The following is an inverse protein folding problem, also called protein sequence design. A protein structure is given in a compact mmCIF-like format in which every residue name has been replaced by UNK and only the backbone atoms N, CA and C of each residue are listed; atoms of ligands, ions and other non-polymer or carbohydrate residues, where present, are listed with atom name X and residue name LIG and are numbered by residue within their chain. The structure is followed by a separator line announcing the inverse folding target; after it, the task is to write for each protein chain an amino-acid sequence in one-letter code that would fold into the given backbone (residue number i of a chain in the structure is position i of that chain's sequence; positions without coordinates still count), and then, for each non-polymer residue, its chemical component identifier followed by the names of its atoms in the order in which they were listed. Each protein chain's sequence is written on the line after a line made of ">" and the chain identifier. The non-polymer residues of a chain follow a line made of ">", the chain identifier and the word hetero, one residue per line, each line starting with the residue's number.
data_IF_702676364456
#
_entry.id   IF_702676364456
#
_cell.length_a   1.000
_cell.length_b   1.000
_cell.length_c   1.000
_cell.angle_alpha   90.00
_cell.angle_beta   90.00
_cell.angle_gamma   90.00
#
_symmetry.space_group_name_H-M   'P 1'
#
loop_
_entity.id
_entity.type
_entity.pdbx_description
1 polymer ?
#
# COMPACT_ATOMS: atom_id res chain seq x y z
N UNK A 1 -33.83 7.98 -39.81
CA UNK A 1 -32.46 8.39 -39.66
C UNK A 1 -32.02 8.97 -38.13
N UNK A 2 -30.78 9.07 -37.83
CA UNK A 2 -29.98 9.32 -36.96
C UNK A 2 -30.44 9.71 -35.08
N UNK A 3 -30.28 9.30 -34.41
CA UNK A 3 -28.71 9.21 -33.75
C UNK A 3 -28.46 8.49 -32.00
N UNK A 4 -27.58 7.73 -32.20
CA UNK A 4 -27.52 7.28 -30.61
C UNK A 4 -26.16 8.21 -30.33
N UNK A 5 -25.92 8.45 -28.68
CA UNK A 5 -25.34 9.08 -28.31
C UNK A 5 -24.32 8.17 -28.19
N UNK A 6 -22.73 8.72 -28.73
CA UNK A 6 -21.93 8.28 -28.70
C UNK A 6 -21.81 7.52 -27.31
N UNK A 7 -20.90 6.35 -27.27
CA UNK A 7 -20.17 5.64 -26.13
C UNK A 7 -18.59 6.43 -26.73
N UNK A 8 -17.93 6.88 -26.00
CA UNK A 8 -16.56 7.32 -25.81
C UNK A 8 -16.03 6.82 -24.61
N UNK A 9 -14.30 6.10 -24.98
CA UNK A 9 -13.86 5.05 -24.45
C UNK A 9 -12.91 6.06 -23.21
N UNK A 10 -12.85 5.34 -21.98
CA UNK A 10 -11.36 5.73 -20.82
C UNK A 10 -11.74 5.03 -19.82
N UNK A 11 -11.66 3.75 -19.72
CA UNK A 11 -10.99 2.90 -18.08
C UNK A 11 -9.93 3.27 -18.67
N UNK A 12 -9.71 4.43 -17.38
CA UNK A 12 -7.71 4.40 -17.24
C UNK A 12 -7.41 3.07 -16.72
N UNK A 13 -6.30 2.39 -17.18
CA UNK A 13 -5.75 1.28 -16.84
C UNK A 13 -5.28 1.67 -14.99
N UNK A 14 -5.66 0.88 -14.17
CA UNK A 14 -5.00 1.22 -12.91
C UNK A 14 -3.73 0.76 -12.84
N UNK A 15 -3.36 1.35 -12.50
CA UNK A 15 -1.66 1.79 -12.29
C UNK A 15 -0.91 0.44 -12.36
N UNK A 16 -0.82 -0.41 -13.29
CA UNK A 16 -0.53 -1.92 -12.41
C UNK A 16 0.62 -2.00 -12.33
N UNK A 17 0.11 -2.74 -10.78
CA UNK A 17 1.48 -2.69 -9.98
C UNK A 17 2.21 -3.68 -10.61
N UNK A 18 3.60 -3.24 -10.45
CA UNK A 18 4.68 -3.30 -11.26
C UNK A 18 5.30 -4.65 -10.32
N UNK A 19 5.87 -6.10 -10.85
CA UNK A 19 6.20 -6.80 -10.68
C UNK A 19 7.24 -7.58 -10.85
N UNK A 20 8.63 -8.00 -10.30
CA UNK A 20 9.34 -8.31 -10.97
C UNK A 20 10.21 -9.89 -10.29
N UNK A 21 10.50 -10.78 -11.38
CA UNK A 21 10.86 -11.86 -10.25
C UNK A 21 12.36 -12.39 -11.23
N UNK A 22 12.88 -12.61 -9.76
CA UNK A 22 14.62 -13.28 -10.62
C UNK A 22 14.90 -14.43 -9.78
N UNK A 23 14.02 -15.40 -10.45
CA UNK A 23 14.20 -17.18 -10.25
C UNK A 23 14.96 -18.50 -11.01
N UNK A 24 15.04 -19.27 -10.37
CA UNK A 24 15.67 -20.71 -10.67
C UNK A 24 14.52 -20.97 -12.26
N UNK A 25 14.72 -21.18 -13.27
CA UNK A 25 14.29 -21.86 -14.05
C UNK A 25 13.10 -22.46 -13.88
N UNK A 26 13.59 -23.72 -13.03
CA UNK A 26 12.06 -24.16 -12.74
C UNK A 26 11.06 -23.63 -11.89
N UNK A 27 11.25 -22.30 -11.12
CA UNK A 27 10.03 -21.91 -10.59
C UNK A 27 9.47 -21.01 -11.59
N UNK A 28 9.89 -20.04 -12.49
CA UNK A 28 9.14 -19.58 -13.42
C UNK A 28 8.01 -19.45 -13.89
N UNK A 29 7.74 -20.54 -14.04
CA UNK A 29 6.09 -21.45 -14.39
C UNK A 29 5.07 -21.00 -13.48
N UNK A 30 5.52 -21.52 -12.04
CA UNK A 30 4.74 -20.92 -10.95
C UNK A 30 4.35 -19.79 -10.68
N UNK A 31 5.60 -19.19 -10.77
CA UNK A 31 5.55 -17.34 -10.50
C UNK A 31 4.84 -16.61 -11.40
N UNK A 32 4.87 -16.96 -12.62
CA UNK A 32 3.96 -16.53 -13.93
C UNK A 32 2.24 -16.59 -13.88
N UNK A 33 1.86 -18.16 -13.15
CA UNK A 33 0.95 -18.62 -12.81
C UNK A 33 0.60 -18.19 -11.93
N UNK A 34 0.75 -17.88 -10.37
CA UNK A 34 0.66 -17.64 -9.37
C UNK A 34 0.30 -15.50 -9.62
N UNK A 35 1.27 -14.78 -10.29
CA UNK A 35 1.60 -13.84 -10.83
C UNK A 35 0.02 -13.07 -11.45
N UNK A 36 -0.18 -14.23 -12.54
CA UNK A 36 -1.81 -14.00 -13.31
C UNK A 36 -2.70 -14.35 -12.17
N UNK A 37 -2.98 -15.05 -11.65
CA UNK A 37 -4.18 -15.15 -10.72
C UNK A 37 -3.94 -14.33 -10.29
N UNK A 38 -3.33 -13.53 -9.28
CA UNK A 38 -3.25 -12.03 -8.72
C UNK A 38 -3.74 -10.76 -9.55
N UNK A 39 -3.41 -10.89 -10.93
CA UNK A 39 -3.89 -9.47 -11.71
C UNK A 39 -2.43 -9.22 -12.12
N UNK A 40 -1.23 -9.24 -11.70
CA UNK A 40 0.13 -8.74 -11.84
C UNK A 40 1.00 -9.08 -12.93
N UNK A 41 1.85 -8.36 -13.52
CA UNK A 41 1.81 -8.20 -15.02
C UNK A 41 3.22 -9.14 -14.94
N UNK A 42 2.90 -10.54 -15.71
CA UNK A 42 3.54 -11.39 -15.57
C UNK A 42 5.59 -11.36 -16.74
N UNK A 43 5.34 -9.87 -17.23
CA UNK A 43 6.34 -9.19 -18.05
C UNK A 43 8.02 -9.58 -17.89
N UNK A 44 8.17 -9.52 -16.37
CA UNK A 44 8.97 -9.37 -15.70
C UNK A 44 10.01 -10.33 -14.85
N UNK A 45 8.55 -11.95 -15.30
CA UNK A 45 9.80 -12.98 -14.33
C UNK A 45 10.62 -13.73 -15.45
N UNK A 46 12.17 -13.58 -15.38
CA UNK A 46 13.28 -13.46 -16.03
C UNK A 46 14.02 -15.03 -15.15
N UNK A 47 14.44 -15.60 -15.34
CA UNK A 47 15.64 -16.91 -14.58
C UNK A 47 16.31 -15.95 -14.32
N UNK A 48 16.98 -16.11 -13.01
CA UNK A 48 18.16 -15.37 -12.20
C UNK A 48 18.08 -15.20 -11.21
N UNK A 49 19.05 -14.69 -10.31
CA UNK A 49 19.62 -14.71 -9.22
C UNK A 49 19.59 -13.33 -8.35
N UNK A 50 19.36 -14.04 -7.31
CA UNK A 50 19.62 -12.46 -6.55
C UNK A 50 20.71 -11.38 -6.81
N UNK A 51 21.91 -11.60 -7.58
CA UNK A 51 23.00 -10.95 -8.07
C UNK A 51 22.53 -10.01 -9.30
N UNK A 52 21.51 -10.85 -10.12
CA UNK A 52 20.85 -10.07 -11.60
C UNK A 52 20.14 -9.61 -10.97
N UNK A 53 18.97 -9.53 -10.14
CA UNK A 53 18.06 -8.13 -9.26
C UNK A 53 18.84 -6.90 -9.25
N UNK A 54 20.20 -7.08 -8.03
CA UNK A 54 20.69 -6.10 -7.86
C UNK A 54 21.01 -4.57 -8.99
N UNK A 55 22.06 -6.00 -9.91
CA UNK A 55 22.38 -5.52 -11.31
C UNK A 55 21.62 -4.90 -11.96
N UNK A 56 19.87 -5.17 -12.27
CA UNK A 56 19.35 -4.88 -12.93
C UNK A 56 18.69 -3.86 -12.47
N UNK A 57 17.92 -3.64 -10.58
CA UNK A 57 17.42 -2.86 -10.45
C UNK A 57 18.31 -1.05 -9.99
N UNK A 58 19.54 -1.89 -10.09
CA UNK A 58 20.54 -0.82 -9.92
C UNK A 58 20.46 0.53 -10.92
N UNK A 59 20.06 -0.26 -12.20
CA UNK A 59 19.96 0.62 -13.40
C UNK A 59 18.44 1.46 -13.96
N UNK A 60 17.51 0.95 -12.89
CA UNK A 60 15.74 0.62 -13.74
C UNK A 60 14.64 1.25 -12.35
N UNK A 61 14.36 1.67 -12.37
CA UNK A 61 12.79 2.10 -11.01
C UNK A 61 12.54 0.42 -10.49
N UNK A 62 12.59 0.52 -9.02
CA UNK A 62 12.12 -0.72 -8.47
C UNK A 62 10.47 -1.42 -8.57
N UNK A 63 10.76 -2.40 -8.49
CA UNK A 63 8.90 -2.65 -8.92
C UNK A 63 8.40 -2.45 -6.93
N UNK A 64 6.92 -2.35 -7.19
CA UNK A 64 5.93 -2.59 -5.58
C UNK A 64 6.58 -3.79 -5.38
N UNK A 65 6.46 -5.49 -5.69
CA UNK A 65 6.61 -6.70 -5.68
C UNK A 65 8.13 -6.98 -6.11
N UNK A 66 8.72 -7.75 -5.12
CA UNK A 66 10.30 -7.87 -5.71
C UNK A 66 10.02 -9.68 -5.16
N UNK A 67 10.46 -10.53 -6.30
CA UNK A 67 10.49 -12.16 -6.05
C UNK A 67 11.93 -12.14 -6.31
N UNK A 68 12.60 -12.96 -5.24
CA UNK A 68 14.28 -13.22 -5.50
C UNK A 68 14.65 -14.71 -4.67
N UNK A 69 15.52 -15.34 -6.08
CA UNK A 69 15.73 -16.96 -5.59
C UNK A 69 17.32 -16.63 -5.00
N UNK A 70 17.63 -16.87 -3.38
CA UNK A 70 19.07 -17.02 -2.77
C UNK A 70 19.22 -18.29 -2.85
N UNK A 71 18.65 -18.96 -3.21
CA UNK A 71 19.45 -20.19 -3.49
C UNK A 71 20.42 -20.53 -4.06
N UNK A 72 21.58 -20.90 -3.21
CA UNK A 72 23.52 -21.28 -3.92
C UNK A 72 24.30 -19.94 -4.14
N UNK A 73 23.00 -18.48 -3.23
CA UNK A 73 23.64 -17.51 -2.19
C UNK A 73 24.49 -18.40 -1.32
N UNK A 74 26.05 -18.11 -1.48
CA UNK A 74 26.56 -18.61 -0.18
C UNK A 74 26.92 -17.88 0.99
N UNK A 75 25.97 -16.52 1.27
CA UNK A 75 25.43 -15.57 1.79
C UNK A 75 23.95 -15.12 1.78
N UNK A 76 23.39 -15.48 2.38
CA UNK A 76 21.84 -15.22 1.69
C UNK A 76 21.84 -13.76 2.80
N UNK A 77 22.39 -13.17 3.83
CA UNK A 77 22.09 -12.48 4.08
C UNK A 77 22.75 -10.73 3.45
N UNK A 78 24.20 -11.07 3.34
CA UNK A 78 25.07 -10.25 2.57
C UNK A 78 24.66 -9.97 0.89
N UNK A 79 23.25 -11.05 0.81
CA UNK A 79 22.85 -10.89 -0.58
C UNK A 79 21.77 -9.65 -0.78
N UNK A 80 20.91 -10.04 0.84
CA UNK A 80 19.42 -9.19 0.82
C UNK A 80 19.82 -7.78 1.08
N UNK A 81 20.89 -7.74 1.97
CA UNK A 81 21.92 -6.21 2.54
C UNK A 81 21.87 -5.62 1.12
N UNK A 82 22.78 -6.26 -0.33
CA UNK A 82 22.85 -5.49 -1.20
C UNK A 82 21.35 -5.30 -1.85
N UNK A 83 20.84 -6.22 -2.07
CA UNK A 83 19.37 -5.26 -2.69
C UNK A 83 18.57 -4.34 -1.57
N UNK A 84 18.32 -4.36 -0.45
CA UNK A 84 18.40 -2.96 0.51
C UNK A 84 18.71 -1.53 -0.10
N UNK A 85 20.64 -1.68 -0.67
CA UNK A 85 20.76 -0.47 -1.16
C UNK A 85 20.23 -0.32 -2.46
N UNK A 86 19.64 -0.75 -2.94
CA UNK A 86 19.23 -0.65 -5.00
C UNK A 86 17.43 -0.60 -4.58
N UNK A 87 16.94 -0.79 -3.83
CA UNK A 87 15.76 -0.52 -3.58
C UNK A 87 14.76 0.57 -3.16
N UNK A 88 13.78 0.78 -3.54
CA UNK A 88 12.98 1.98 -3.06
C UNK A 88 12.23 1.51 -1.28
N UNK A 89 12.01 2.17 -0.57
CA UNK A 89 11.40 2.05 0.85
C UNK A 89 9.87 1.25 0.47
N UNK A 90 9.35 1.63 -0.93
CA UNK A 90 8.05 0.86 -0.89
C UNK A 90 7.79 -0.50 -1.76
N UNK A 91 9.53 -1.07 -1.98
CA UNK A 91 9.58 -2.16 -2.61
C UNK A 91 9.54 -3.40 -1.51
N UNK A 92 8.72 -4.30 -1.71
CA UNK A 92 8.19 -5.52 -1.25
C UNK A 92 9.21 -6.30 -1.53
N UNK A 93 10.22 -7.23 -0.78
CA UNK A 93 11.37 -8.45 -1.10
C UNK A 93 10.70 -9.27 -0.37
N UNK A 94 10.34 -10.55 -1.57
CA UNK A 94 10.06 -11.53 -1.03
C UNK A 94 10.99 -12.46 -1.36
N UNK A 95 11.62 -13.10 -0.25
CA UNK A 95 12.71 -14.53 -1.00
C UNK A 95 12.75 -15.81 -1.27
N UNK A 96 13.40 -16.62 -1.72
CA UNK A 96 12.72 -17.66 -2.31
C UNK A 96 14.43 -18.38 -2.21
N UNK A 97 14.20 -19.82 -1.21
CA UNK A 97 15.19 -20.63 -0.93
C UNK A 97 15.36 -22.19 -0.66
N UNK A 98 16.40 -23.28 -1.12
CA UNK A 98 16.57 -24.14 -0.34
C UNK A 98 16.59 -24.36 1.13
N UNK A 99 17.10 -23.57 2.09
CA UNK A 99 17.49 -23.77 2.86
C UNK A 99 16.23 -23.41 4.12
N UNK A 100 15.98 -24.97 4.68
CA UNK A 100 15.30 -24.64 6.08
C UNK A 100 15.45 -24.35 7.69
N UNK A 101 15.73 -22.94 7.47
CA UNK A 101 16.56 -22.78 8.84
C UNK A 101 15.62 -21.56 9.37
N UNK A 102 15.37 -21.91 10.88
CA UNK A 102 14.46 -20.49 11.43
C UNK A 102 15.60 -19.62 11.77
N UNK A 103 16.52 -19.26 11.74
CA UNK A 103 17.30 -18.16 12.46
C UNK A 103 17.94 -17.42 10.82
N UNK A 104 17.84 -18.38 9.98
CA UNK A 104 17.96 -17.62 8.74
C UNK A 104 16.84 -16.98 8.32
N UNK A 105 15.95 -17.71 8.75
CA UNK A 105 14.17 -16.90 8.42
C UNK A 105 14.33 -15.27 9.44
N UNK A 106 14.58 -15.53 10.55
CA UNK A 106 13.79 -14.45 11.78
C UNK A 106 15.49 -13.58 11.12
N UNK A 107 16.70 -13.85 10.49
CA UNK A 107 17.54 -12.88 10.34
C UNK A 107 17.00 -12.08 8.63
N UNK A 108 16.39 -12.88 7.86
CA UNK A 108 16.42 -12.22 6.30
C UNK A 108 14.90 -11.58 7.24
N UNK A 109 13.95 -11.52 7.67
CA UNK A 109 12.54 -10.93 8.16
C UNK A 109 13.28 -9.47 9.14
N UNK A 110 14.61 -9.58 9.62
CA UNK A 110 15.48 -8.31 10.13
C UNK A 110 15.66 -7.29 9.10
N UNK A 111 16.44 -8.10 8.10
CA UNK A 111 16.98 -7.36 6.97
C UNK A 111 15.97 -6.49 6.23
N UNK A 112 14.46 -6.54 6.69
CA UNK A 112 13.50 -6.54 6.06
C UNK A 112 12.62 -7.22 4.55
N UNK A 113 13.34 -8.38 4.54
CA UNK A 113 12.62 -9.25 3.69
C UNK A 113 10.69 -9.44 4.32
N UNK A 114 10.08 -9.43 3.76
CA UNK A 114 8.93 -9.56 3.49
C UNK A 114 8.50 -11.21 4.09
N UNK A 115 8.62 -11.98 3.47
CA UNK A 115 8.65 -13.17 3.75
C UNK A 115 9.98 -14.03 3.15
N UNK A 116 9.95 -15.49 3.46
CA UNK A 116 10.86 -16.11 2.98
C UNK A 116 10.11 -17.85 2.66
N UNK A 117 10.30 -18.44 1.37
CA UNK A 117 9.40 -19.35 0.92
C UNK A 117 10.50 -20.39 0.84
N UNK A 118 10.43 -21.23 1.71
CA UNK A 118 11.35 -22.94 1.06
C UNK A 118 10.91 -23.40 -0.29
N UNK A 119 11.69 -24.18 -0.52
CA UNK A 119 11.51 -24.43 -2.35
C UNK A 119 11.12 -26.07 -2.08
N UNK A 120 9.80 -26.93 -2.69
CA UNK A 120 9.67 -26.32 -3.86
C UNK A 120 7.98 -25.37 -3.80
N UNK A 121 8.69 -24.17 -4.05
CA UNK A 121 7.21 -22.77 -4.12
C UNK A 121 6.28 -23.44 -4.63
N UNK A 122 4.87 -23.14 -4.14
CA UNK A 122 3.65 -23.66 -4.58
C UNK A 122 2.58 -22.15 -5.08
N UNK A 123 1.93 -22.33 -5.50
CA UNK A 123 1.83 -21.14 -6.24
C UNK A 123 0.51 -21.11 -5.13
N UNK A 124 -0.39 -21.47 -4.28
CA UNK A 124 -0.89 -20.99 -2.64
C UNK A 124 0.11 -20.15 -1.82
N UNK A 125 1.01 -20.57 -1.54
CA UNK A 125 2.45 -19.77 -0.88
C UNK A 125 2.80 -18.78 -1.30
N UNK A 126 3.04 -18.75 -2.56
CA UNK A 126 3.57 -17.37 -3.38
C UNK A 126 2.06 -16.28 -3.12
N UNK A 127 1.06 -16.85 -3.76
CA UNK A 127 -0.58 -15.67 -3.64
C UNK A 127 -0.43 -15.58 -1.95
N UNK A 128 -0.24 -16.09 -1.05
CA UNK A 128 -0.50 -16.13 0.31
C UNK A 128 0.61 -15.01 0.91
N UNK A 129 1.70 -14.91 0.11
CA UNK A 129 3.06 -13.79 0.51
C UNK A 129 2.66 -12.94 -0.44
N UNK A 130 2.30 -12.76 -1.39
CA UNK A 130 2.07 -11.42 -2.43
C UNK A 130 0.61 -10.67 -1.81
N UNK A 131 -0.39 -11.89 -1.29
CA UNK A 131 -1.29 -11.09 -0.55
C UNK A 131 -1.28 -10.45 0.68
N UNK A 132 0.15 -10.96 2.14
CA UNK A 132 0.07 -10.81 3.06
C UNK A 132 0.37 -9.15 3.23
N UNK A 133 1.34 -8.71 2.12
CA UNK A 133 1.87 -7.85 2.63
C UNK A 133 0.95 -6.69 1.85
N UNK A 134 -0.42 -6.81 1.04
CA UNK A 134 -1.12 -6.05 0.73
C UNK A 134 -2.73 -5.91 1.67
N UNK A 135 -2.36 -7.00 2.80
CA UNK A 135 -3.51 -6.70 3.80
C UNK A 135 -2.83 -6.29 4.97
N UNK A 136 -1.35 -6.50 5.32
CA UNK A 136 -0.59 -5.39 6.32
C UNK A 136 -0.59 -3.74 5.75
N UNK A 137 -0.88 -3.49 4.70
CA UNK A 137 -1.31 -2.29 4.06
C UNK A 137 -2.95 -2.55 4.11
N UNK A 138 -3.89 -1.94 4.85
CA UNK A 138 -4.95 -1.55 4.79
C UNK A 138 -5.55 -1.44 3.68
N UNK A 139 -5.08 -0.94 2.57
CA UNK A 139 -5.69 -0.89 1.04
C UNK A 139 -6.61 -1.54 0.40
N UNK A 140 -7.48 -2.03 1.05
CA UNK A 140 -9.13 -2.48 0.51
C UNK A 140 -8.93 -1.04 -0.54
N UNK A 141 -8.69 -1.46 -1.74
CA UNK A 141 -9.06 -0.85 -2.92
C UNK A 141 -8.47 0.43 -3.62
N UNK A 142 -7.30 0.78 -4.01
CA UNK A 142 -6.94 1.73 -5.20
C UNK A 142 -8.15 2.51 -5.38
N UNK A 143 -8.89 3.27 -5.14
CA UNK A 143 -9.59 4.04 -5.57
C UNK A 143 -8.72 5.29 -4.43
N UNK A 144 -7.42 5.88 -5.07
CA UNK A 144 -6.94 7.18 -4.15
C UNK A 144 -8.14 8.17 -3.20
N UNK A 145 -8.31 8.03 -2.08
CA UNK A 145 -8.68 8.83 -1.60
C UNK A 145 -8.92 10.53 -2.04
N UNK A 146 -9.78 10.92 -2.28
CA UNK A 146 -9.72 12.46 -3.15
C UNK A 146 -8.89 13.53 -1.56
N UNK A 147 -8.46 14.29 -1.56
CA UNK A 147 -7.80 14.96 -0.70
C UNK A 147 -8.36 16.32 -0.99
N UNK A 148 -9.43 17.08 -0.15
CA UNK A 148 -9.58 18.50 -0.56
C UNK A 148 -9.17 19.26 0.64
N UNK A 149 -8.57 20.41 0.37
CA UNK A 149 -7.93 21.17 1.13
C UNK A 149 -8.87 22.45 1.31
N UNK A 150 -9.46 23.14 2.33
CA UNK A 150 -10.21 24.64 2.33
C UNK A 150 -9.39 25.33 3.54
N UNK A 151 -8.65 26.27 2.84
CA UNK A 151 -7.79 27.42 3.68
C UNK A 151 -8.47 28.72 3.29
N UNK A 152 -8.99 28.93 4.67
CA UNK A 152 -9.13 30.80 5.21
C UNK A 152 -7.92 31.71 4.64
N UNK A 153 -8.17 32.75 4.25
CA UNK A 153 -7.39 33.31 3.67
C UNK A 153 -7.27 34.81 5.17
N UNK A 154 -8.29 34.70 5.94
CA UNK A 154 -8.24 35.43 7.28
C UNK A 154 -9.08 34.55 8.56
N UNK A 155 -8.79 35.06 9.80
CA UNK A 155 -10.12 34.45 10.69
C UNK A 155 -11.31 34.80 10.40
N UNK A 156 -11.88 33.93 10.46
CA UNK A 156 -13.61 34.10 10.23
C UNK A 156 -14.02 34.00 8.51
N UNK A 157 -13.52 34.03 7.91
CA UNK A 157 -13.84 33.82 6.85
C UNK A 157 -14.64 32.77 6.51
N UNK A 158 -14.71 31.41 7.48
CA UNK A 158 -15.72 30.95 6.82
C UNK A 158 -15.51 29.41 6.55
N UNK A 159 -14.20 29.29 6.81
CA UNK A 159 -13.26 28.24 5.65
C UNK A 159 -13.74 26.85 6.58
N UNK A 160 -13.94 26.65 7.81
CA UNK A 160 -14.46 25.45 8.46
C UNK A 160 -16.06 25.58 7.99
N UNK A 161 -16.23 26.55 8.22
CA UNK A 161 -18.01 26.16 7.88
C UNK A 161 -18.21 25.37 6.30
N UNK A 162 -17.37 26.25 5.27
CA UNK A 162 -17.49 25.12 4.22
C UNK A 162 -16.91 23.85 4.01
N UNK A 163 -15.86 23.62 4.78
CA UNK A 163 -15.10 22.59 4.46
C UNK A 163 -16.40 21.45 5.92
N UNK A 164 -17.16 21.91 6.20
CA UNK A 164 -18.07 20.51 7.16
C UNK A 164 -19.10 20.65 6.47
N UNK A 165 -19.88 21.67 5.91
CA UNK A 165 -20.89 21.61 4.87
C UNK A 165 -20.24 20.76 3.08
N UNK A 166 -18.92 20.88 3.13
CA UNK A 166 -18.75 20.09 1.89
C UNK A 166 -18.75 18.45 2.03
N UNK A 167 -18.01 18.30 3.56
CA UNK A 167 -18.12 16.64 3.96
C UNK A 167 -19.19 16.44 4.32
N UNK A 168 -20.10 17.05 4.89
CA UNK A 168 -21.65 16.79 4.92
C UNK A 168 -22.19 16.15 3.63
N UNK A 169 -22.00 17.41 2.38
CA UNK A 169 -22.92 16.89 1.04
C UNK A 169 -22.47 15.39 0.11
N UNK A 170 -21.03 15.39 0.51
CA UNK A 170 -20.23 14.46 0.07
C UNK A 170 -20.77 13.32 0.61
N UNK A 171 -20.59 13.08 1.98
CA UNK A 171 -21.06 11.83 2.50
C UNK A 171 -22.69 11.41 2.15
N UNK A 172 -23.64 12.62 2.88
CA UNK A 172 -24.79 12.23 2.66
C UNK A 172 -25.95 12.44 1.25
N UNK A 173 -25.16 13.33 -0.02
CA UNK A 173 -26.05 13.52 -1.16
C UNK A 173 -25.37 12.96 -2.25
N UNK A 174 -23.46 12.82 -2.34
CA UNK A 174 -23.12 11.93 -2.99
C UNK A 174 -22.55 10.50 -2.11
N UNK A 175 -22.94 9.86 -1.38
CA UNK A 175 -22.85 8.64 -0.62
C UNK A 175 -21.47 8.34 -0.48
N UNK A 176 -20.25 9.11 -0.78
CA UNK A 176 -18.88 9.09 0.13
C UNK A 176 -18.73 9.07 1.05
N UNK A 177 -17.67 8.16 1.71
CA UNK A 177 -17.04 7.71 2.61
C UNK A 177 -16.33 9.18 2.54
N UNK A 178 -15.83 9.98 3.93
CA UNK A 178 -15.77 11.23 3.98
C UNK A 178 -15.14 11.17 5.37
N UNK A 179 -13.77 11.71 5.75
CA UNK A 179 -12.63 11.71 6.98
C UNK A 179 -12.76 13.43 6.58
N UNK A 180 -13.44 14.02 7.88
CA UNK A 180 -13.32 15.74 7.52
C UNK A 180 -12.04 15.76 8.84
N UNK A 181 -10.83 16.69 8.18
CA UNK A 181 -9.92 16.42 9.12
C UNK A 181 -9.92 17.58 10.07
N UNK A 182 -9.90 18.44 10.92
CA UNK A 182 -9.96 19.91 11.35
C UNK A 182 -8.48 20.25 11.75
N UNK A 183 -7.63 20.82 11.09
CA UNK A 183 -5.69 21.19 12.25
C UNK A 183 -5.50 22.39 12.63
N UNK A 184 -6.76 23.16 12.93
CA UNK A 184 -7.02 23.64 14.06
C UNK A 184 -6.88 23.06 15.38
N UNK A 185 -5.55 22.67 16.24
CA UNK A 185 -5.57 21.58 17.38
C UNK A 185 -5.54 22.35 18.63
N UNK A 186 -6.03 23.60 18.30
CA UNK A 186 -6.40 24.75 19.99
C UNK A 186 -8.10 25.18 19.77
N UNK A 187 -8.82 25.57 18.28
CA UNK A 187 -9.93 26.11 18.45
C UNK A 187 -10.86 25.49 17.15
N UNK A 188 -10.94 24.00 16.83
CA UNK A 188 -10.93 23.70 15.79
C UNK A 188 -12.90 23.11 16.37
N UNK A 189 -13.26 23.54 15.47
CA UNK A 189 -15.01 23.68 15.80
C UNK A 189 -15.81 22.63 14.29
N UNK A 190 -14.58 21.82 14.03
CA UNK A 190 -15.92 20.74 13.27
C UNK A 190 -16.92 19.82 13.65
N UNK A 191 -16.16 19.45 15.04
CA UNK A 191 -17.41 18.25 15.49
C UNK A 191 -17.91 19.30 16.40
N UNK A 192 -18.48 20.14 16.51
CA UNK A 192 -19.47 21.12 17.29
C UNK A 192 -20.59 20.92 15.93
N UNK A 193 -19.72 21.56 14.60
CA UNK A 193 -20.65 21.99 13.81
C UNK A 193 -21.40 20.93 13.18
N UNK A 194 -21.20 19.73 13.70
CA UNK A 194 -21.83 18.19 13.67
C UNK A 194 -22.63 18.01 14.49
N UNK A 195 -22.12 18.66 15.58
CA UNK A 195 -23.32 18.19 17.13
C UNK A 195 -22.66 16.49 18.00
N UNK A 196 -21.15 17.07 17.71
CA UNK A 196 -20.41 15.80 17.84
C UNK A 196 -19.27 16.36 19.28
N UNK A 197 -19.52 15.32 20.08
CA UNK A 197 -18.20 16.07 20.70
C UNK A 197 -16.96 15.54 20.50
N UNK A 198 -15.70 16.46 20.44
CA UNK A 198 -14.32 16.46 20.08
C UNK A 198 -13.76 15.41 20.70
N UNK A 199 -13.09 14.35 19.82
CA UNK A 199 -12.02 13.71 20.02
C UNK A 199 -10.28 14.09 20.58
N UNK A 200 -9.79 13.25 21.36
CA UNK A 200 -8.01 13.33 21.15
C UNK A 200 -7.21 12.97 20.24
N UNK A 201 -8.21 12.57 19.37
CA UNK A 201 -7.41 11.50 18.48
C UNK A 201 -6.19 11.93 17.45
N UNK A 202 -6.38 12.96 16.91
CA UNK A 202 -5.42 14.15 15.94
C UNK A 202 -4.38 14.59 17.02
N UNK A 203 -4.24 14.64 18.10
CA UNK A 203 -3.74 15.39 19.23
C UNK A 203 -2.38 14.02 19.57
N UNK A 204 -3.33 12.82 19.71
CA UNK A 204 -2.71 11.75 20.37
C UNK A 204 -1.70 11.01 18.96
N UNK A 205 -2.43 11.51 18.04
CA UNK A 205 -1.38 11.16 16.36
C UNK A 205 -0.36 12.01 15.95
N UNK A 206 -0.09 13.38 16.66
CA UNK A 206 0.98 14.26 16.57
C UNK A 206 1.90 13.92 17.96
N UNK A 207 1.29 13.34 18.88
CA UNK A 207 2.76 13.35 19.82
C UNK A 207 3.22 11.81 19.58
N UNK A 208 2.55 11.20 18.85
CA UNK A 208 3.45 9.70 18.29
C UNK A 208 3.22 8.92 17.13
N UNK A 209 3.74 9.98 16.22
CA UNK A 209 3.21 9.25 14.36
C UNK A 209 3.83 8.24 14.48
N UNK A 210 4.93 7.41 14.80
CA UNK A 210 5.14 6.02 14.44
C UNK A 210 3.82 4.68 15.02
N UNK A 211 2.88 5.28 15.82
CA UNK A 211 1.67 4.25 16.16
C UNK A 211 0.25 4.95 15.21
N UNK A 212 0.74 5.26 14.07
CA UNK A 212 -0.34 5.64 13.32
C UNK A 212 -0.76 4.53 12.53
N UNK A 213 -1.60 3.38 13.08
CA UNK A 213 -2.15 2.59 11.78
C UNK A 213 -3.58 2.63 11.30
N UNK A 214 -4.04 2.02 11.14
CA UNK A 214 -5.29 1.80 10.36
C UNK A 214 -6.11 1.70 11.88
N UNK A 215 -6.34 1.15 13.03
CA UNK A 215 -6.72 1.05 13.66
C UNK A 215 -7.01 1.99 14.86
N UNK A 216 -5.88 2.68 15.01
CA UNK A 216 -5.67 4.13 15.16
C UNK A 216 -6.44 4.53 14.84
N UNK A 217 -6.02 5.26 13.50
CA UNK A 217 -7.59 5.98 12.68
C UNK A 217 -8.93 6.03 13.14
N UNK A 218 -9.29 4.88 13.08
CA UNK A 218 -10.88 3.92 12.87
C UNK A 218 -10.68 4.81 15.04
N UNK A 219 -10.24 4.27 15.40
CA UNK A 219 -10.95 4.67 17.31
C UNK A 219 -10.65 6.08 17.57
N UNK A 220 -9.54 6.63 16.65
CA UNK A 220 -9.66 7.78 16.93
C UNK A 220 -10.70 8.81 16.26
N UNK A 221 -10.78 8.72 15.06
CA UNK A 221 -11.84 9.34 14.69
C UNK A 221 -13.45 9.03 15.12
N UNK A 222 -14.05 10.83 15.47
CA UNK A 222 -15.99 10.67 15.93
C UNK A 222 -16.49 10.57 14.64
N UNK A 223 -17.51 9.34 14.71
CA UNK A 223 -18.37 9.07 13.62
C UNK A 223 -19.88 9.93 14.14
N UNK A 224 -20.36 10.77 12.85
CA UNK A 224 -21.55 11.36 12.73
C UNK A 224 -22.11 10.43 12.73
N UNK A 225 -21.62 9.35 11.07
CA UNK A 225 -22.89 8.54 10.41
C UNK A 225 -21.55 7.70 10.00
N UNK A 226 -22.45 6.68 9.72
CA UNK A 226 -21.76 5.51 8.70
C UNK A 226 -20.81 6.01 7.28
N UNK A 227 -21.09 7.02 6.82
CA UNK A 227 -20.37 7.61 5.93
C UNK A 227 -19.49 9.28 6.19
N UNK A 228 -19.47 9.65 7.39
CA UNK A 228 -19.02 10.26 7.70
C UNK A 228 -18.44 10.62 9.50
N UNK A 229 -16.75 11.31 9.01
CA UNK A 229 -16.32 11.20 10.57
C UNK A 229 -15.31 11.81 10.38
N UNK A 230 -15.03 12.70 11.76
CA UNK A 230 -14.35 13.52 11.86
C UNK A 230 -12.99 13.30 13.27
#
# INVERSE_FOLDING_TARGET
>A
MSSQPTQSPGATPSARRSFAAFVAQDQIGILRKAAHEIGLREDRVVAGTVADAVRELAARPTPDHLVVDLAGSGDAIAAVGALADVCDAGTRVIAVGDVNDVGLYRSLIREGVQDYLLKPVSVESLRAALEAGTIADGTSRDTPGELIAVVGTRGGVGATAVATNLAWALAHEQKRRVALIDLDLFFGSCALMLDLEMGHGLREAMENPARIDSLFIERSMVRESDSLSC
#
